data_IF_500422424094
#
_entry.id   IF_500422424094
#
_cell.length_a   1.000
_cell.length_b   1.000
_cell.length_c   1.000
_cell.angle_alpha   90.00
_cell.angle_beta   90.00
_cell.angle_gamma   90.00
#
_symmetry.space_group_name_H-M   'P 1'
#
loop_
_entity.id
_entity.type
_entity.pdbx_description
1 polymer ?
#
# COMPACT_ATOMS: atom_id res chain seq x y z
N UNK A 1 12.04 -0.55 2.30
CA UNK A 1 11.38 -1.61 2.81
C UNK A 1 12.53 -2.87 3.07
N UNK A 2 12.66 -3.05 4.47
CA UNK A 2 13.13 -4.33 4.90
C UNK A 2 12.51 -5.48 5.24
N UNK A 3 12.66 -6.28 3.70
CA UNK A 3 12.85 -7.95 4.08
C UNK A 3 13.38 -8.73 4.34
N UNK A 4 12.34 -9.58 5.29
CA UNK A 4 13.38 -10.75 5.38
C UNK A 4 12.97 -11.99 4.78
N UNK A 5 13.68 -12.95 4.14
CA UNK A 5 12.61 -14.03 3.22
C UNK A 5 13.55 -15.35 4.53
N UNK A 6 12.58 -16.09 4.35
CA UNK A 6 13.32 -17.35 5.07
C UNK A 6 12.78 -18.90 4.12
N UNK A 7 13.32 -19.52 3.56
CA UNK A 7 13.53 -20.60 3.13
C UNK A 7 13.10 -21.32 4.27
N UNK A 8 12.55 -22.25 3.87
CA UNK A 8 11.46 -23.53 4.52
C UNK A 8 12.55 -24.63 3.84
N UNK A 9 12.84 -26.08 4.42
CA UNK A 9 13.16 -27.07 4.21
C UNK A 9 12.29 -27.65 2.68
N UNK A 10 12.62 -28.49 1.81
CA UNK A 10 12.65 -28.25 0.76
C UNK A 10 11.63 -29.73 0.45
N UNK A 11 10.60 -29.63 0.32
CA UNK A 11 9.61 -30.39 -0.21
C UNK A 11 9.36 -31.41 -1.31
N UNK A 12 10.09 -31.94 -1.30
CA UNK A 12 10.50 -32.39 -2.79
C UNK A 12 10.94 -31.61 -3.95
N UNK A 13 10.45 -30.88 -5.00
CA UNK A 13 11.05 -29.99 -5.93
C UNK A 13 10.53 -28.44 -5.71
N UNK A 14 10.09 -28.52 -4.28
CA UNK A 14 8.88 -27.11 -4.33
C UNK A 14 10.13 -27.06 -2.80
N UNK A 15 10.47 -25.44 -2.63
CA UNK A 15 11.32 -24.63 -1.67
C UNK A 15 10.04 -23.42 -1.14
N UNK A 16 8.97 -23.80 0.05
CA UNK A 16 8.22 -22.84 0.39
C UNK A 16 9.20 -22.04 1.36
N UNK A 17 8.56 -20.69 0.89
CA UNK A 17 9.67 -19.72 2.02
C UNK A 17 8.35 -18.69 2.70
N UNK A 18 8.71 -17.83 3.53
CA UNK A 18 8.06 -17.16 4.26
C UNK A 18 8.70 -15.40 4.35
N UNK A 19 8.24 -14.29 4.10
CA UNK A 19 8.41 -13.20 4.40
C UNK A 19 8.02 -12.52 5.14
N UNK A 20 8.69 -11.73 5.88
CA UNK A 20 8.31 -10.63 6.27
C UNK A 20 9.17 -9.47 6.52
N UNK A 21 8.51 -8.19 6.55
CA UNK A 21 9.01 -7.13 6.46
C UNK A 21 8.85 -5.95 6.86
N UNK A 22 9.29 -4.60 7.13
CA UNK A 22 8.92 -3.68 7.91
C UNK A 22 9.68 -2.25 7.23
N UNK A 23 9.27 -1.28 7.50
CA UNK A 23 9.72 -0.09 7.18
C UNK A 23 8.94 1.05 7.02
N UNK A 24 9.64 2.17 6.40
CA UNK A 24 8.78 3.35 6.23
C UNK A 24 8.49 3.46 4.62
N UNK A 25 7.01 3.32 4.19
CA UNK A 25 6.59 3.92 3.23
C UNK A 25 5.48 5.44 2.97
N UNK A 26 5.97 5.74 1.51
CA UNK A 26 6.24 7.54 1.34
C UNK A 26 5.07 7.05 0.89
N UNK A 27 3.76 7.90 1.52
CA UNK A 27 2.68 7.84 0.52
C UNK A 27 2.48 9.34 -0.11
N UNK A 28 1.75 9.29 -1.37
CA UNK A 28 1.13 10.72 -1.84
C UNK A 28 -0.17 10.38 -2.12
N UNK A 29 -0.70 11.43 -1.33
CA UNK A 29 -1.98 11.80 -1.71
C UNK A 29 -1.97 12.59 -3.30
N UNK A 30 -2.37 12.15 -4.25
CA UNK A 30 -2.80 13.01 -5.12
C UNK A 30 -4.34 14.25 -4.83
N UNK A 31 -4.10 15.69 -4.86
CA UNK A 31 -4.95 16.32 -4.80
C UNK A 31 -6.80 15.89 -5.59
N UNK A 32 -7.71 15.79 -5.17
CA UNK A 32 -8.52 15.63 -5.46
C UNK A 32 -9.90 16.71 -5.29
N UNK A 33 -11.09 17.19 -5.85
CA UNK A 33 -12.04 17.88 -5.68
C UNK A 33 -13.32 17.11 -5.72
N UNK A 34 -14.87 17.32 -5.25
CA UNK A 34 -15.67 17.40 -5.43
C UNK A 34 -16.96 18.35 -5.56
N UNK A 35 -17.22 18.55 -6.61
CA UNK A 35 -18.16 19.79 -7.03
C UNK A 35 -19.16 19.12 -6.73
N UNK A 36 -20.11 20.16 -6.46
CA UNK A 36 -22.02 19.73 -6.23
C UNK A 36 -22.36 20.33 -7.35
N UNK A 37 -22.83 19.32 -7.98
CA UNK A 37 -23.62 19.78 -9.53
C UNK A 37 -24.58 21.14 -9.20
N UNK A 38 -25.26 21.42 -7.92
CA UNK A 38 -26.49 21.87 -7.62
C UNK A 38 -26.19 23.70 -7.50
N UNK A 39 -24.57 23.79 -7.05
CA UNK A 39 -24.00 24.85 -7.14
C UNK A 39 -22.73 25.48 -7.55
N UNK A 40 -22.55 24.71 -8.49
CA UNK A 40 -21.31 24.52 -9.33
C UNK A 40 -19.87 25.03 -8.62
N UNK A 41 -20.28 24.56 -7.46
CA UNK A 41 -18.93 24.60 -5.79
C UNK A 41 -18.42 23.70 -5.97
N UNK A 42 -16.94 23.94 -5.23
CA UNK A 42 -16.55 22.48 -5.30
C UNK A 42 -16.56 22.76 -3.11
N UNK A 43 -17.28 21.64 -2.84
CA UNK A 43 -17.65 21.44 -1.51
C UNK A 43 -16.66 20.75 -0.25
N UNK A 44 -15.56 20.10 -1.51
CA UNK A 44 -15.02 18.90 -0.21
C UNK A 44 -13.48 19.42 -1.30
N UNK A 45 -12.23 19.31 -0.61
CA UNK A 45 -10.95 19.15 -1.46
C UNK A 45 -10.01 18.64 -0.69
N UNK A 46 -9.52 17.25 -1.29
CA UNK A 46 -8.17 16.75 -0.65
C UNK A 46 -7.19 16.92 -0.96
N UNK A 47 -5.98 18.23 0.05
CA UNK A 47 -5.10 18.72 -0.10
C UNK A 47 -3.90 17.37 -0.28
N UNK A 48 -2.95 17.92 -1.42
CA UNK A 48 -1.80 17.04 -1.47
C UNK A 48 -0.94 16.76 -0.68
N UNK A 49 -1.02 15.57 0.17
CA UNK A 49 -0.37 14.69 1.45
C UNK A 49 0.66 14.05 1.32
N UNK A 50 1.65 14.48 1.64
CA UNK A 50 3.18 13.66 1.10
C UNK A 50 3.41 13.21 2.57
N UNK A 51 3.72 12.29 2.95
CA UNK A 51 4.16 12.05 4.24
C UNK A 51 4.94 10.54 4.57
N UNK A 52 5.26 10.08 5.29
CA UNK A 52 6.02 8.64 4.98
C UNK A 52 5.55 8.01 6.47
N UNK A 53 5.09 6.86 6.06
CA UNK A 53 3.80 6.20 7.17
C UNK A 53 4.88 4.63 7.80
N UNK A 54 4.76 4.41 8.72
CA UNK A 54 5.20 3.03 9.16
C UNK A 54 4.01 1.99 8.44
N UNK A 55 5.06 0.94 7.82
CA UNK A 55 4.09 -0.01 6.94
C UNK A 55 5.42 -1.38 6.85
N UNK A 56 4.27 -2.45 7.36
CA UNK A 56 5.09 -3.83 7.82
C UNK A 56 3.87 -4.28 6.33
N UNK A 57 4.84 -5.48 6.08
CA UNK A 57 4.45 -6.87 4.97
C UNK A 57 4.72 -7.94 5.84
N UNK A 58 3.54 -9.07 4.55
CA UNK A 58 4.03 -10.64 5.40
C UNK A 58 3.31 -11.37 3.75
N UNK A 59 4.41 -12.13 3.55
CA UNK A 59 3.88 -12.91 2.65
C UNK A 59 4.67 -14.61 2.78
N UNK A 60 4.24 -15.32 2.12
CA UNK A 60 4.59 -16.99 1.91
C UNK A 60 4.51 -16.77 0.36
N UNK A 61 5.48 -18.24 -0.16
CA UNK A 61 5.44 -18.28 -1.35
C UNK A 61 6.24 -19.94 -1.56
N UNK A 62 6.28 -20.08 -2.72
CA UNK A 62 7.04 -21.21 -2.97
C UNK A 62 7.80 -21.09 -4.36
N UNK A 63 9.03 -21.75 -4.18
CA UNK A 63 10.30 -21.25 -5.28
C UNK A 63 10.35 -23.40 -5.80
N UNK A 64 9.92 -23.20 -7.16
CA UNK A 64 10.25 -24.48 -7.65
C UNK A 64 11.66 -24.12 -8.63
N UNK A 65 12.43 -25.40 -8.43
CA UNK A 65 13.81 -25.55 -9.37
C UNK A 65 13.25 -26.02 -10.94
N UNK A 66 12.57 -25.55 -11.85
CA UNK A 66 12.73 -26.31 -12.84
C UNK A 66 13.80 -26.85 -13.96
N UNK A 67 15.33 -26.12 -13.99
CA UNK A 67 16.40 -26.92 -14.60
C UNK A 67 17.23 -26.31 -13.45
N UNK A 68 18.53 -26.38 -13.92
CA UNK A 68 20.35 -26.23 -12.80
C UNK A 68 19.75 -24.76 -12.76
N UNK A 69 19.35 -24.29 -14.05
CA UNK A 69 19.22 -22.42 -14.14
C UNK A 69 18.12 -21.72 -13.79
N UNK A 70 17.04 -22.18 -14.16
CA UNK A 70 15.69 -22.11 -13.88
C UNK A 70 14.83 -22.27 -13.51
N UNK A 71 14.44 -21.14 -12.30
CA UNK A 71 13.36 -21.21 -10.74
C UNK A 71 11.91 -20.24 -11.85
N UNK A 72 10.95 -20.99 -11.00
CA UNK A 72 9.99 -20.35 -10.72
C UNK A 72 9.38 -20.29 -9.36
N UNK A 73 9.36 -19.28 -8.74
CA UNK A 73 8.71 -18.31 -7.77
C UNK A 73 6.99 -18.02 -7.93
N UNK A 74 6.25 -18.71 -7.00
CA UNK A 74 4.83 -17.86 -7.00
C UNK A 74 4.87 -17.72 -5.65
N UNK A 75 4.77 -16.12 -5.24
CA UNK A 75 4.12 -15.42 -3.72
C UNK A 75 3.14 -15.10 -3.90
N UNK A 76 2.64 -14.90 -2.79
CA UNK A 76 1.38 -13.93 -2.06
C UNK A 76 1.83 -13.23 -0.58
N UNK A 77 1.21 -11.85 -0.83
CA UNK A 77 2.21 -11.11 -0.18
C UNK A 77 0.73 -10.18 0.16
N UNK A 78 1.04 -10.08 1.73
CA UNK A 78 0.02 -8.46 2.25
C UNK A 78 1.15 -7.51 2.47
N UNK A 79 0.46 -6.35 2.21
CA UNK A 79 1.56 -5.29 2.82
C UNK A 79 0.72 -4.22 3.26
N UNK A 80 0.58 -3.61 4.20
CA UNK A 80 0.00 -2.62 5.29
C UNK A 80 0.66 -1.52 5.57
N UNK A 81 -0.02 -0.05 5.39
CA UNK A 81 0.86 1.17 5.49
C UNK A 81 -0.30 1.64 6.89
N UNK A 82 0.41 2.19 8.14
CA UNK A 82 -0.41 2.32 9.26
C UNK A 82 -0.54 3.81 9.34
N UNK A 83 -1.39 4.76 9.89
CA UNK A 83 -1.74 5.91 10.01
C UNK A 83 -1.69 7.11 9.24
N UNK A 84 -2.15 6.70 7.97
CA UNK A 84 -2.46 7.01 6.84
C UNK A 84 -2.76 8.34 6.91
N UNK A 85 -2.87 9.67 7.40
CA UNK A 85 -3.38 11.17 7.24
C UNK A 85 -3.87 11.62 6.09
N UNK A 86 -5.26 11.49 5.80
CA UNK A 86 -5.39 12.41 4.81
C UNK A 86 -6.15 13.66 4.71
N UNK A 87 -5.64 14.68 5.06
CA UNK A 87 -5.88 16.01 4.96
C UNK A 87 -6.72 16.46 4.06
N UNK A 88 -7.84 17.38 4.57
CA UNK A 88 -8.84 17.32 3.48
C UNK A 88 -9.69 19.07 4.28
N UNK A 89 -9.83 19.50 2.88
CA UNK A 89 -10.51 21.10 3.60
C UNK A 89 -12.62 21.02 3.06
N UNK A 90 -13.03 21.32 3.99
CA UNK A 90 -14.14 21.57 3.67
C UNK A 90 -15.00 23.11 3.83
N UNK A 91 -15.62 23.31 2.88
CA UNK A 91 -16.49 24.53 2.44
C UNK A 91 -17.44 24.70 3.62
N UNK A 92 -16.91 25.85 4.45
CA UNK A 92 -18.07 26.40 5.42
C UNK A 92 -18.74 27.21 4.82
N UNK A 93 -20.19 27.03 5.10
CA UNK A 93 -21.40 27.85 4.45
C UNK A 93 -21.65 28.91 5.05
N UNK A 94 -20.55 29.25 6.31
CA UNK A 94 -20.98 30.75 6.56
C UNK A 94 -19.87 31.72 6.22
N UNK A 95 -18.52 30.87 5.80
CA UNK A 95 -17.83 32.04 5.37
C UNK A 95 -17.58 31.98 3.81
N UNK A 96 -17.89 30.81 3.38
CA UNK A 96 -17.61 30.83 2.14
C UNK A 96 -16.16 30.76 1.66
N UNK A 97 -15.51 30.02 2.83
CA UNK A 97 -14.02 29.56 2.30
C UNK A 97 -13.83 28.01 3.22
N UNK A 98 -12.34 27.72 2.07
CA UNK A 98 -12.41 25.93 2.62
C UNK A 98 -11.45 26.43 3.73
N UNK A 99 -12.16 25.65 4.90
CA UNK A 99 -11.61 25.67 6.18
C UNK A 99 -11.08 23.85 6.66
N UNK A 100 -9.98 24.01 7.06
CA UNK A 100 -9.12 22.66 6.83
C UNK A 100 -10.23 21.67 8.04
N UNK A 101 -9.98 20.56 8.11
CA UNK A 101 -10.95 19.99 8.37
C UNK A 101 -9.92 19.07 9.83
N UNK A 102 -10.61 18.59 10.30
CA UNK A 102 -9.63 17.21 11.22
C UNK A 102 -9.27 15.77 10.08
N UNK A 103 -7.82 15.77 10.09
CA UNK A 103 -7.46 14.73 8.70
C UNK A 103 -8.21 13.28 9.46
N UNK A 104 -8.46 12.51 8.36
CA UNK A 104 -9.19 11.11 8.07
C UNK A 104 -7.69 10.01 8.12
N UNK A 105 -7.65 9.46 9.61
CA UNK A 105 -6.56 8.20 9.48
C UNK A 105 -7.14 7.11 9.00
N UNK A 106 -6.67 6.57 8.43
CA UNK A 106 -6.72 5.35 7.71
C UNK A 106 -5.81 4.19 7.83
N UNK A 107 -6.07 2.73 7.67
CA UNK A 107 -4.79 2.05 7.70
C UNK A 107 -4.89 1.09 6.20
N UNK A 108 -4.35 1.22 5.42
CA UNK A 108 -4.65 1.04 4.05
C UNK A 108 -3.67 -0.35 3.43
N UNK A 109 -3.96 -1.46 3.30
CA UNK A 109 -3.42 -3.11 3.43
C UNK A 109 -4.52 -3.38 1.62
N UNK A 110 -3.01 -3.90 1.37
CA UNK A 110 -3.17 -4.53 -0.36
C UNK A 110 -2.64 -5.79 -0.51
N UNK A 111 -3.58 -6.93 -0.79
CA UNK A 111 -2.80 -8.39 -1.19
C UNK A 111 -2.74 -8.21 -2.74
N UNK A 112 -1.17 -8.60 -2.81
CA UNK A 112 -0.59 -8.72 -4.56
C UNK A 112 -0.20 -10.42 -4.58
N UNK A 113 -0.47 -10.72 -5.91
CA UNK A 113 -0.05 -12.18 -5.78
C UNK A 113 0.95 -11.80 -7.13
N UNK A 114 2.37 -12.13 -6.78
CA UNK A 114 3.68 -12.08 -8.10
C UNK A 114 3.83 -13.69 -8.46
N UNK A 115 3.93 -13.75 -9.97
CA UNK A 115 4.47 -14.90 -10.44
C UNK A 115 5.96 -14.33 -10.93
N UNK A 116 7.24 -14.73 -10.54
CA UNK A 116 8.85 -14.58 -10.81
C UNK A 116 9.54 -15.71 -10.95
N UNK A 117 9.90 -15.85 -12.96
CA UNK A 117 10.73 -16.43 -13.22
C UNK A 117 12.58 -15.97 -13.41
N UNK A 118 13.41 -16.91 -13.00
CA UNK A 118 14.48 -16.54 -12.75
C UNK A 118 15.28 -17.18 -13.91
N UNK A 119 15.87 -16.99 -14.95
CA UNK A 119 16.76 -17.27 -15.95
C UNK A 119 18.43 -17.16 -15.87
#
# INVERSE_FOLDING_TARGET
MLNLIYDLEKIKTFTPFVILGGGIAQIKVKPTSSRWSVINSDYFKVRRTHKNCVAWQAGLGISQDVTSNLSIDATAKLQTAYKVRINYDTLDMKTGQFVPANPIKKNYSHWRIWRRIYL
#
